data_IF_815301794157
#
_entry.id   IF_815301794157
#
_cell.length_a   1.000
_cell.length_b   1.000
_cell.length_c   1.000
_cell.angle_alpha   90.00
_cell.angle_beta   90.00
_cell.angle_gamma   90.00
#
_symmetry.space_group_name_H-M   'P 1'
#
loop_
_entity.id
_entity.type
_entity.pdbx_description
1 polymer ?
#
# COMPACT_ATOMS: atom_id res chain seq x y z
N UNK A 1 -5.61 -2.92 -23.12
CA UNK A 1 -5.56 -3.02 -21.87
C UNK A 1 -5.35 -1.90 -20.93
N UNK A 2 -5.86 -2.12 -20.22
CA UNK A 2 -5.37 -0.95 -19.17
C UNK A 2 -4.13 -0.08 -18.97
N UNK A 3 -3.19 -1.22 -18.83
CA UNK A 3 -1.57 -0.86 -18.76
C UNK A 3 -1.52 0.02 -19.86
N UNK A 4 -1.64 -0.71 -21.16
CA UNK A 4 -1.15 0.66 -22.52
C UNK A 4 -1.24 1.91 -22.22
N UNK A 5 -2.66 2.09 -21.73
CA UNK A 5 -2.99 3.98 -21.55
C UNK A 5 -2.45 4.06 -20.67
N UNK A 6 -1.88 4.03 -19.74
CA UNK A 6 -1.08 4.05 -18.65
C UNK A 6 0.39 4.24 -19.39
N UNK A 7 0.52 3.65 -19.88
CA UNK A 7 2.50 3.79 -20.64
C UNK A 7 1.84 4.55 -21.18
N UNK A 8 1.46 5.34 -22.07
CA UNK A 8 1.04 6.57 -23.08
C UNK A 8 1.36 7.92 -22.20
N UNK A 9 1.03 7.98 -21.16
CA UNK A 9 1.24 9.04 -20.07
C UNK A 9 2.72 9.53 -20.16
N UNK A 10 2.88 10.73 -20.48
CA UNK A 10 4.15 11.44 -20.06
C UNK A 10 4.40 11.98 -18.50
N UNK A 11 5.69 12.23 -18.17
CA UNK A 11 5.65 12.65 -16.87
C UNK A 11 4.99 12.88 -16.24
N UNK A 12 4.79 14.69 -17.30
CA UNK A 12 4.23 15.79 -16.75
C UNK A 12 2.51 15.06 -16.66
N UNK A 13 1.83 14.34 -17.08
CA UNK A 13 0.49 13.43 -17.35
C UNK A 13 0.48 13.23 -16.17
N UNK A 14 1.32 12.26 -15.87
CA UNK A 14 1.39 11.32 -14.19
C UNK A 14 1.59 12.86 -13.00
N UNK A 15 2.10 13.50 -13.34
CA UNK A 15 2.89 14.38 -12.25
C UNK A 15 1.56 15.19 -12.13
N UNK A 16 0.22 15.24 -13.00
CA UNK A 16 -0.95 16.13 -12.91
C UNK A 16 -1.90 14.93 -12.72
N UNK A 17 -1.52 13.84 -12.71
CA UNK A 17 -2.89 12.64 -12.04
C UNK A 17 -2.76 13.20 -10.39
N UNK A 18 -1.45 13.01 -9.83
CA UNK A 18 -1.10 12.87 -8.39
C UNK A 18 -1.78 13.84 -7.54
N UNK A 19 -1.94 15.00 -7.48
CA UNK A 19 -2.99 15.88 -7.27
C UNK A 19 -4.39 15.30 -7.01
N UNK A 20 -4.62 14.92 -7.85
CA UNK A 20 -6.38 13.89 -7.48
C UNK A 20 -6.04 12.84 -6.45
N UNK A 21 -4.94 12.45 -6.24
CA UNK A 21 -5.20 11.62 -5.42
C UNK A 21 -4.65 12.32 -3.41
N UNK A 22 -3.55 13.53 -3.74
CA UNK A 22 -3.40 13.81 -2.55
C UNK A 22 -4.20 15.07 -1.64
N UNK A 23 -4.76 15.42 -2.87
CA UNK A 23 -5.36 16.43 -2.73
C UNK A 23 -7.02 16.14 -2.13
N UNK A 24 -7.26 14.84 -2.47
CA UNK A 24 -8.47 14.35 -1.65
C UNK A 24 -9.12 14.41 0.08
N UNK A 25 -9.94 14.95 -0.03
CA UNK A 25 -10.19 15.43 1.64
C UNK A 25 -9.96 13.85 2.51
N UNK A 26 -10.07 12.83 1.76
CA UNK A 26 -9.93 11.39 2.39
C UNK A 26 -8.34 11.56 2.81
N UNK A 27 -7.67 11.65 1.73
CA UNK A 27 -6.10 11.45 1.85
C UNK A 27 -5.46 11.06 3.44
N UNK A 28 -5.47 12.76 3.89
CA UNK A 28 -5.01 12.49 5.67
C UNK A 28 -5.80 12.18 5.96
N UNK A 29 -7.22 11.83 5.72
CA UNK A 29 -7.81 10.85 7.02
C UNK A 29 -7.28 9.45 7.36
N UNK A 30 -6.86 8.92 5.82
CA UNK A 30 -6.33 7.89 5.55
C UNK A 30 -4.71 7.71 6.12
N UNK A 31 -4.49 8.33 6.24
CA UNK A 31 -2.92 9.04 6.93
C UNK A 31 -2.58 9.65 7.89
N UNK A 32 -3.62 9.31 8.23
CA UNK A 32 -3.19 9.79 10.10
C UNK A 32 -2.12 9.76 10.83
N UNK A 33 -1.57 8.20 10.52
CA UNK A 33 -0.12 8.22 11.25
C UNK A 33 1.17 9.38 10.69
N UNK A 34 0.83 9.74 9.75
CA UNK A 34 1.47 11.26 9.41
C UNK A 34 1.23 12.29 10.34
N UNK A 35 2.09 12.90 11.60
CA UNK A 35 2.37 13.65 12.01
C UNK A 35 1.84 15.01 11.02
N UNK A 36 1.18 15.90 11.63
CA UNK A 36 0.35 17.16 10.80
C UNK A 36 1.52 18.32 10.23
N UNK A 37 2.02 18.53 11.27
CA UNK A 37 3.63 18.98 11.00
C UNK A 37 3.94 18.71 9.84
N UNK A 38 4.06 17.84 9.35
CA UNK A 38 4.83 17.18 8.74
C UNK A 38 3.98 16.73 7.22
N UNK A 39 2.93 17.06 7.51
CA UNK A 39 1.50 16.68 6.37
C UNK A 39 2.19 17.67 4.88
N UNK A 40 2.29 18.92 5.15
CA UNK A 40 2.59 19.94 4.30
C UNK A 40 3.95 19.51 3.07
N UNK A 41 5.29 19.35 4.49
CA UNK A 41 6.49 19.00 3.42
C UNK A 41 6.17 17.52 2.92
N UNK A 42 5.40 16.22 3.27
CA UNK A 42 4.86 15.03 2.90
C UNK A 42 4.32 15.34 1.54
N UNK A 43 3.61 16.21 0.92
CA UNK A 43 2.87 16.66 0.01
C UNK A 43 3.46 17.04 -1.01
N UNK A 44 3.99 17.95 -0.47
CA UNK A 44 5.15 18.56 -1.94
C UNK A 44 6.21 18.00 -2.41
N UNK A 45 6.33 17.04 -1.32
CA UNK A 45 7.43 15.63 -1.91
C UNK A 45 7.00 14.84 -2.75
N UNK A 46 5.92 14.24 -2.66
CA UNK A 46 4.96 13.10 -3.26
C UNK A 46 4.77 14.15 -4.79
N UNK A 47 4.28 15.52 -4.34
CA UNK A 47 4.00 15.83 -5.77
C UNK A 47 5.48 16.26 -6.82
N UNK A 48 6.19 16.43 -6.13
CA UNK A 48 7.86 15.89 -6.96
C UNK A 48 8.20 14.35 -7.52
N UNK A 49 7.20 13.58 -7.04
CA UNK A 49 8.18 12.52 -7.39
C UNK A 49 8.96 11.64 -5.89
N UNK A 50 8.68 12.42 -4.80
CA UNK A 50 9.92 11.93 -3.98
C UNK A 50 8.93 11.57 -2.51
N UNK A 51 9.22 10.58 -2.30
CA UNK A 51 8.66 9.29 -1.46
C UNK A 51 9.35 8.89 -0.09
N UNK A 52 8.12 9.19 0.70
CA UNK A 52 8.99 9.10 2.54
C UNK A 52 8.84 7.72 2.67
N UNK A 53 9.39 7.07 3.73
CA UNK A 53 9.89 5.71 3.81
C UNK A 53 8.39 4.71 4.49
N UNK A 54 7.61 6.25 5.34
CA UNK A 54 6.29 5.49 5.82
C UNK A 54 5.30 5.15 4.55
N UNK A 55 4.43 4.11 4.89
CA UNK A 55 3.58 3.88 4.37
C UNK A 55 2.45 4.94 4.07
N UNK A 56 2.15 5.13 2.93
CA UNK A 56 0.97 6.18 2.59
C UNK A 56 -0.44 5.30 1.56
N UNK A 57 -1.33 5.55 2.59
CA UNK A 57 -2.75 4.99 2.05
C UNK A 57 -3.57 5.51 1.02
N UNK A 58 -4.32 5.01 -0.23
CA UNK A 58 -5.26 5.82 -0.64
C UNK A 58 -6.15 6.48 -0.50
N UNK A 59 -6.67 7.67 -1.13
CA UNK A 59 -7.87 7.94 -0.02
C UNK A 59 -9.58 7.79 -0.75
N UNK A 60 -9.04 6.61 -2.13
CA UNK A 60 -10.21 5.88 -2.57
C UNK A 60 -10.42 4.74 -2.34
N UNK A 61 -11.81 4.25 -1.85
CA UNK A 61 -12.50 3.02 -1.61
C UNK A 61 -11.61 1.74 -2.38
N UNK A 62 -11.72 0.81 -1.94
CA UNK A 62 -10.87 -0.38 -2.68
C UNK A 62 -11.75 -1.07 -4.09
N UNK A 63 -11.36 -1.10 -4.97
CA UNK A 63 -12.44 -1.97 -6.03
C UNK A 63 -12.91 -3.33 -5.64
N UNK A 64 -13.91 -3.75 -6.37
CA UNK A 64 -13.92 -5.52 -5.66
C UNK A 64 -12.33 -6.32 -5.66
N UNK A 65 -11.66 -6.30 -6.39
CA UNK A 65 -10.19 -6.87 -6.36
C UNK A 65 -9.58 -6.78 -4.94
N UNK A 66 -9.85 -5.31 -4.45
CA UNK A 66 -9.24 -4.73 -3.51
C UNK A 66 -8.23 -3.09 -3.36
N UNK A 67 -8.04 -2.79 -4.88
CA UNK A 67 -7.50 -1.85 -5.40
C UNK A 67 -8.34 -0.56 -5.69
N UNK A 68 -7.28 0.76 -5.22
CA UNK A 68 -8.06 2.19 -5.40
C UNK A 68 -7.43 2.45 -6.93
N UNK A 69 -8.90 2.77 -7.29
CA UNK A 69 -8.56 3.83 -9.09
C UNK A 69 -9.01 4.84 -8.90
N UNK A 70 -8.14 5.91 -9.82
CA UNK A 70 -8.71 7.45 -10.44
C UNK A 70 -8.86 7.53 -11.65
N UNK A 71 -9.70 8.66 -12.17
CA UNK A 71 -10.01 8.72 -13.50
C UNK A 71 -9.10 10.20 -13.79
N UNK A 72 -8.27 10.02 -14.40
CA UNK A 72 -7.83 11.21 -15.16
C UNK A 72 -7.56 10.88 -16.79
N UNK A 73 -8.13 11.92 -17.82
CA UNK A 73 -8.98 12.22 -18.75
C UNK A 73 -9.44 10.98 -19.70
N UNK A 74 -11.01 10.83 -18.32
CA UNK A 74 -11.63 10.18 -18.88
C UNK A 74 -11.33 8.52 -18.51
N UNK A 75 -9.75 8.51 -18.32
CA UNK A 75 -9.50 6.88 -18.05
C UNK A 75 -9.20 6.50 -16.63
N UNK A 76 -9.93 5.30 -16.31
CA UNK A 76 -9.85 4.65 -14.86
C UNK A 76 -8.14 3.76 -15.25
N UNK A 77 -7.81 4.19 -14.16
CA UNK A 77 -6.16 3.63 -13.73
C UNK A 77 -5.83 3.26 -12.65
N UNK A 78 -5.33 2.30 -11.89
CA UNK A 78 -4.63 1.91 -10.23
C UNK A 78 -4.01 2.72 -9.99
N UNK A 79 -4.06 3.20 -9.03
CA UNK A 79 -3.08 4.24 -7.94
C UNK A 79 -1.92 3.81 -7.93
N UNK A 80 -1.75 2.31 -7.73
CA UNK A 80 -0.47 2.11 -6.83
C UNK A 80 0.36 2.08 -8.08
N UNK A 81 -0.14 1.91 -9.45
CA UNK A 81 0.47 2.13 -10.84
C UNK A 81 0.90 3.69 -10.93
N UNK A 82 -0.24 4.58 -10.99
CA UNK A 82 0.23 5.59 -11.16
C UNK A 82 1.43 6.39 -10.52
N UNK A 83 1.43 5.90 -9.11
CA UNK A 83 2.48 6.47 -8.26
C UNK A 83 3.36 6.04 -7.85
N UNK A 84 4.01 4.32 -8.94
CA UNK A 84 4.61 3.63 -8.94
C UNK A 84 5.34 4.35 -10.70
N UNK A 85 4.78 4.33 -11.61
CA UNK A 85 5.26 5.50 -12.61
C UNK A 85 5.72 6.93 -12.28
N UNK A 86 5.10 7.42 -11.31
CA UNK A 86 5.56 8.89 -10.82
C UNK A 86 6.75 8.77 -10.30
N UNK A 87 6.99 8.60 -9.67
CA UNK A 87 8.29 8.13 -9.11
C UNK A 87 9.64 7.64 -9.67
N UNK A 88 9.01 6.56 -10.74
CA UNK A 88 10.37 5.42 -11.24
C UNK A 88 10.45 6.74 -12.87
N UNK A 89 9.63 7.06 -13.32
CA UNK A 89 9.71 7.55 -14.76
C UNK A 89 9.56 6.58 -15.89
N UNK A 90 9.18 5.29 -15.67
CA UNK A 90 9.85 4.23 -16.04
C UNK A 90 8.17 4.05 -16.99
N UNK A 91 8.22 3.16 -18.20
CA UNK A 91 7.07 1.93 -18.47
C UNK A 91 7.09 0.72 -17.86
N UNK A 92 5.89 0.46 -17.72
CA UNK A 92 5.82 -0.65 -16.89
C UNK A 92 5.82 -1.98 -17.86
N UNK A 93 5.95 -2.79 -17.29
CA UNK A 93 6.45 -4.02 -18.72
C UNK A 93 4.96 -4.56 -18.25
N UNK A 94 4.41 -4.78 -19.63
CA UNK A 94 2.80 -5.65 -20.05
C UNK A 94 3.14 -7.08 -19.50
N UNK A 95 4.04 -7.81 -19.78
CA UNK A 95 4.02 -8.85 -19.07
C UNK A 95 4.34 -9.26 -17.20
N UNK A 96 4.59 -7.87 -16.79
CA UNK A 96 4.67 -7.88 -15.07
C UNK A 96 4.01 -7.62 -14.37
N UNK A 97 3.47 -7.30 -13.36
CA UNK A 97 2.42 -6.99 -12.15
C UNK A 97 3.79 -6.20 -11.25
N UNK A 98 2.66 -4.95 -10.48
CA UNK A 98 2.88 -4.19 -9.61
C UNK A 98 2.89 -5.07 -8.15
N UNK A 99 3.71 -5.35 -7.49
CA UNK A 99 3.61 -5.95 -6.42
C UNK A 99 3.62 -5.43 -4.89
N UNK A 100 2.92 -5.51 -4.08
CA UNK A 100 2.95 -4.88 -2.45
C UNK A 100 3.78 -5.02 -1.96
N UNK A 101 4.69 -5.33 -1.31
CA UNK A 101 6.12 -5.96 -0.77
C UNK A 101 6.07 -5.35 0.90
N UNK A 102 5.43 -4.71 1.31
CA UNK A 102 4.87 -4.22 2.47
C UNK A 102 3.71 -4.73 3.45
N UNK A 103 4.06 -5.57 4.13
CA UNK A 103 2.41 -5.48 4.95
C UNK A 103 2.45 -5.33 5.96
N UNK A 104 0.65 -4.50 5.57
CA UNK A 104 0.05 -3.10 6.33
C UNK A 104 -1.12 -3.83 7.01
N UNK A 105 -0.73 -5.21 6.99
CA UNK A 105 -2.03 -5.82 7.54
C UNK A 105 -3.18 -5.65 6.41
N UNK A 106 -4.66 -5.42 6.75
CA UNK A 106 -5.83 -5.28 5.75
C UNK A 106 -5.66 -4.05 5.22
N UNK A 107 -4.54 -3.00 4.78
CA UNK A 107 -4.28 -1.95 4.32
C UNK A 107 -3.35 -1.88 3.26
N UNK A 108 -2.96 -3.39 3.34
CA UNK A 108 -1.60 -3.43 2.75
C UNK A 108 -2.37 -2.94 1.28
N UNK A 109 -3.45 -3.23 0.06
CA UNK A 109 -3.51 -3.23 -1.25
C UNK A 109 -3.84 -1.40 -1.22
N UNK A 110 -4.21 -1.23 0.02
CA UNK A 110 -4.09 0.57 -0.28
C UNK A 110 -3.44 1.09 -0.10
N UNK A 111 -2.02 0.60 0.44
CA UNK A 111 -0.44 1.17 0.16
C UNK A 111 -0.12 1.69 -0.68
N UNK A 112 0.02 2.73 -1.45
CA UNK A 112 0.12 3.36 -2.59
C UNK A 112 1.73 4.24 -2.89
N UNK A 113 2.40 3.46 -1.95
CA UNK A 113 4.01 4.29 -1.80
C UNK A 113 5.02 3.61 -3.11
N UNK A 114 5.14 3.84 -3.46
CA UNK A 114 6.26 3.12 -4.57
C UNK A 114 7.28 2.63 -4.05
N UNK A 115 8.02 3.18 -2.81
CA UNK A 115 8.82 2.81 -2.53
C UNK A 115 8.56 1.27 -1.65
N UNK A 116 7.47 0.61 -1.93
CA UNK A 116 6.91 -0.70 -0.88
C UNK A 116 6.10 -1.69 -2.31
N UNK A 117 6.49 -1.26 -3.56
CA UNK A 117 6.27 -1.92 -4.64
C UNK A 117 7.24 -2.20 -5.64
N UNK A 118 7.46 -3.54 -5.88
CA UNK A 118 8.18 -4.28 -7.22
C UNK A 118 7.30 -4.69 -8.09
N UNK A 119 8.26 -4.56 -9.51
CA UNK A 119 7.42 -5.39 -10.55
C UNK A 119 7.92 -6.48 -11.03
N UNK A 120 7.27 -7.51 -10.71
CA UNK A 120 7.37 -8.73 -10.66
C UNK A 120 6.29 -9.52 -11.35
N UNK A 121 6.53 -10.87 -11.54
CA UNK A 121 6.02 -11.88 -12.03
C UNK A 121 4.40 -12.04 -11.77
N UNK A 122 3.49 -12.13 -12.10
CA UNK A 122 2.21 -12.23 -11.54
C UNK A 122 2.02 -13.48 -10.18
N UNK A 123 2.96 -14.28 -10.78
CA UNK A 123 3.10 -15.70 -9.69
C UNK A 123 3.81 -15.13 -8.55
N UNK A 124 4.66 -14.32 -8.64
CA UNK A 124 5.34 -13.96 -7.13
C UNK A 124 4.34 -12.97 -6.53
N UNK A 125 3.82 -11.92 -7.12
CA UNK A 125 2.60 -11.24 -7.02
C UNK A 125 1.29 -12.30 -5.58
N UNK A 126 1.11 -12.90 -6.44
CA UNK A 126 0.20 -13.84 -6.04
C UNK A 126 0.59 -14.62 -4.71
N UNK A 127 1.79 -15.37 -4.78
CA UNK A 127 2.37 -15.94 -3.41
C UNK A 127 2.50 -14.65 -2.52
N UNK A 128 2.94 -13.57 -3.10
CA UNK A 128 2.75 -12.61 -1.52
C UNK A 128 1.48 -12.07 -0.91
N UNK A 129 0.59 -11.81 -1.66
CA UNK A 129 -1.04 -12.19 -1.19
C UNK A 129 -1.20 -13.27 -0.31
N UNK A 130 -0.83 -14.39 -0.71
CA UNK A 130 -0.94 -15.47 0.13
C UNK A 130 -0.08 -15.40 1.43
N UNK A 131 0.57 -14.59 1.05
CA UNK A 131 1.61 -14.96 2.29
C UNK A 131 1.35 -13.79 3.28
N UNK A 132 0.55 -12.46 3.20
CA UNK A 132 0.02 -11.45 3.76
C UNK A 132 -1.34 -11.87 3.90
N UNK A 133 -1.63 -12.56 3.85
CA UNK A 133 -3.34 -13.16 4.37
C UNK A 133 -3.02 -14.30 5.05
N UNK A 134 -1.60 -15.27 5.16
CA UNK A 134 -1.91 -16.44 6.00
C UNK A 134 -1.53 -15.65 7.13
N UNK A 135 -0.39 -14.68 6.97
CA UNK A 135 0.47 -14.05 8.53
C UNK A 135 -0.64 -13.39 8.80
N UNK A 136 -1.93 -12.84 8.49
CA UNK A 136 -2.42 -11.68 9.21
C UNK A 136 -3.53 -12.44 9.64
N UNK A 137 -4.17 -14.08 8.93
CA UNK A 137 -5.12 -14.94 9.54
C UNK A 137 -4.37 -15.16 10.93
N UNK A 138 -3.38 -16.50 10.71
CA UNK A 138 -2.34 -16.75 11.97
C UNK A 138 -2.08 -16.06 12.83
N UNK A 139 -1.45 -14.70 12.49
CA UNK A 139 -1.40 -13.91 13.85
C UNK A 139 -2.88 -13.52 14.79
N UNK A 140 -3.89 -12.95 14.50
CA UNK A 140 -4.86 -12.80 14.70
C UNK A 140 -5.41 -14.17 15.44
N UNK A 141 -5.42 -15.42 15.07
CA UNK A 141 -6.02 -16.28 15.99
C UNK A 141 -4.92 -17.23 16.57
N UNK A 142 -3.55 -16.60 16.91
CA UNK A 142 -2.87 -16.85 17.57
C UNK A 142 -2.17 -15.68 18.96
N UNK A 143 -3.22 -14.73 18.67
CA UNK A 143 -2.83 -13.70 19.82
C UNK A 143 -4.08 -13.64 20.34
N UNK A 144 -4.29 -13.21 21.93
CA UNK A 144 -5.37 -13.10 22.70
C UNK A 144 -5.60 -11.75 22.51
N UNK A 145 -7.67 -11.63 22.36
CA UNK A 145 -8.12 -10.56 21.78
C UNK A 145 -7.67 -9.59 22.70
N UNK A 146 -7.09 -7.98 22.52
CA UNK A 146 -6.44 -7.23 22.96
C UNK A 146 -7.51 -6.49 23.74
N UNK A 147 -7.55 -6.23 25.16
CA UNK A 147 -8.40 -5.83 26.68
C UNK A 147 -7.29 -4.48 25.90
N UNK A 148 -6.26 -4.22 25.88
CA UNK A 148 -5.10 -3.36 25.93
C UNK A 148 -3.97 -3.09 25.07
N UNK A 149 -3.67 -2.74 24.12
CA UNK A 149 -2.49 -2.87 23.10
C UNK A 149 -1.10 -2.72 24.50
N UNK A 150 -0.67 -3.52 25.15
CA UNK A 150 0.38 -2.90 25.90
C UNK A 150 1.71 -3.13 24.99
N UNK A 151 2.77 -2.55 25.47
CA UNK A 151 4.27 -2.86 24.82
C UNK A 151 4.68 -4.11 25.00
N UNK A 152 4.11 -5.12 26.23
CA UNK A 152 4.22 -6.11 25.98
C UNK A 152 3.43 -7.17 24.60
N UNK A 153 2.45 -6.82 24.84
CA UNK A 153 1.83 -7.11 23.21
C UNK A 153 1.82 -7.31 22.30
N UNK A 154 2.53 -6.23 22.15
CA UNK A 154 2.72 -5.45 20.55
C UNK A 154 4.19 -6.13 20.51
N UNK A 155 5.11 -6.33 21.29
CA UNK A 155 6.34 -7.52 21.38
C UNK A 155 6.32 -8.42 20.80
N UNK A 156 5.28 -9.53 21.36
CA UNK A 156 5.39 -10.36 21.13
C UNK A 156 4.23 -10.76 19.86
N UNK A 157 3.59 -9.60 19.52
CA UNK A 157 3.10 -9.44 18.28
C UNK A 157 4.12 -9.87 17.20
N UNK A 158 5.07 -8.61 17.34
CA UNK A 158 5.57 -7.81 16.39
C UNK A 158 6.97 -9.50 16.19
N UNK A 159 7.27 -10.48 17.17
CA UNK A 159 7.75 -11.36 17.27
C UNK A 159 7.26 -12.45 16.96
N UNK A 160 6.06 -13.02 16.57
CA UNK A 160 5.17 -13.78 16.18
C UNK A 160 5.24 -13.38 14.72
N UNK A 161 4.49 -12.48 14.07
CA UNK A 161 4.41 -11.96 13.00
C UNK A 161 6.11 -12.09 11.95
N UNK A 162 7.02 -11.72 12.43
CA UNK A 162 8.35 -11.77 11.85
C UNK A 162 8.50 -13.31 12.13
N UNK A 163 8.58 -14.11 12.85
CA UNK A 163 9.08 -15.35 12.84
C UNK A 163 7.74 -16.57 11.61
N UNK A 164 6.17 -15.84 11.52
CA UNK A 164 5.82 -16.34 10.29
C UNK A 164 5.85 -15.54 8.88
N UNK A 165 6.94 -14.37 8.83
CA UNK A 165 7.39 -14.24 7.69
C UNK A 165 8.50 -14.24 7.25
N UNK A 166 9.35 -15.42 7.98
CA UNK A 166 10.81 -15.68 7.51
C UNK A 166 10.43 -16.29 6.00
N UNK A 167 10.02 -17.51 6.17
CA UNK A 167 9.54 -17.97 5.19
C UNK A 167 9.62 -17.39 3.79
N UNK A 168 8.59 -16.43 3.78
CA UNK A 168 7.83 -15.73 2.79
C UNK A 168 9.13 -14.69 2.38
N UNK A 169 9.28 -14.23 3.69
CA UNK A 169 10.74 -13.30 2.67
C UNK A 169 11.93 -13.71 1.82
N UNK A 170 11.98 -15.62 2.62
CA UNK A 170 12.86 -16.54 1.68
C UNK A 170 12.07 -16.71 0.78
N UNK A 171 11.26 -16.99 0.15
CA UNK A 171 10.27 -17.23 -0.80
C UNK A 171 10.40 -16.08 -1.97
N UNK A 172 10.48 -14.49 -1.53
CA UNK A 172 10.45 -13.16 -2.20
C UNK A 172 11.59 -12.66 -2.44
N UNK A 173 12.93 -13.38 -2.13
CA UNK A 173 14.07 -12.50 -2.71
C UNK A 173 14.76 -11.69 -1.58
N UNK A 174 14.46 -11.81 -0.05
CA UNK A 174 13.75 -10.90 1.11
C UNK A 174 13.07 -9.66 1.24
N UNK A 175 12.32 -9.45 0.10
CA UNK A 175 11.74 -8.30 -0.32
C UNK A 175 10.77 -7.78 0.88
N UNK A 176 9.96 -9.10 1.07
CA UNK A 176 8.70 -8.78 2.22
C UNK A 176 9.21 -8.00 3.79
N UNK A 177 8.76 -6.66 3.79
CA UNK A 177 8.30 -6.27 4.81
C UNK A 177 7.65 -5.61 5.56
N UNK A 178 7.44 -5.82 6.97
CA UNK A 178 6.31 -5.15 8.06
C UNK A 178 6.02 -4.00 8.40
N UNK A 179 4.96 -3.22 8.41
CA UNK A 179 4.75 -2.12 8.78
C UNK A 179 3.63 -2.75 10.78
N UNK A 180 4.34 -2.52 11.29
CA UNK A 180 3.89 -3.19 12.65
C UNK A 180 2.48 -1.98 12.70
N UNK A 181 3.13 -0.54 12.94
CA UNK A 181 2.20 0.37 13.23
C UNK A 181 1.16 0.17 12.62
N UNK A 182 1.14 0.15 10.94
CA UNK A 182 -0.53 0.36 10.06
C UNK A 182 -0.70 -1.26 10.35
N UNK A 183 -0.03 -2.58 10.33
CA UNK A 183 -0.77 -3.62 10.76
C UNK A 183 -1.69 -3.41 11.85
N UNK A 184 -1.27 -2.93 13.15
CA UNK A 184 -2.50 -3.00 14.61
C UNK A 184 -3.25 -1.65 14.19
N UNK A 185 -3.54 -1.38 12.89
CA UNK A 185 -4.77 -0.28 12.73
C UNK A 185 -5.63 -1.28 12.20
N UNK A 186 -6.89 -1.13 13.31
CA UNK A 186 -8.44 -2.20 12.47
C UNK A 186 -8.51 -1.04 11.20
N UNK A 187 -8.90 -1.91 10.30
CA UNK A 187 -9.35 -0.77 9.04
C UNK A 187 -10.73 0.10 10.11
N UNK A 188 -10.72 1.36 9.11
CA UNK A 188 -11.35 2.46 9.96
C UNK A 188 -12.72 1.44 9.33
N UNK A 189 -13.49 1.25 10.06
CA UNK A 189 -14.84 0.57 9.67
C UNK A 189 -15.55 1.86 8.94
N UNK A 190 -15.45 1.51 7.51
CA UNK A 190 -16.81 1.95 6.63
C UNK A 190 -17.77 1.44 7.20
N UNK A 191 -18.28 2.30 8.24
CA UNK A 191 -19.75 2.32 8.52
C UNK A 191 -20.50 1.02 7.98
N UNK A 192 -21.09 -0.16 8.36
CA UNK A 192 -21.43 -0.96 7.34
C UNK A 192 -22.94 -0.17 8.26
N UNK A 193 -23.38 0.63 8.18
CA UNK A 193 -24.91 1.20 8.47
C UNK A 193 -25.34 1.46 7.31
N UNK A 194 -26.22 0.45 7.03
CA UNK A 194 -27.19 0.39 5.80
C UNK A 194 -28.10 2.28 5.21
#
# INVERSE_FOLDING_TARGET
MATDRLNNLTQQQLTEAVPQIVDSPKFWVNNGHIPVEMRRETKEDILKGKWVPAPIFSPYAATHDGYSQVRYQNVKMLVHRVTFRHMYGTQLNPGLEISHIMNCGSRSSSNINPLHMVEEPGILNRSRICCFLFMDNNCRESLPAPAKYTESYINSTVSTIYVLNAPCRRLHAPQCQLDWNCWFQTPLETDRTL
#
